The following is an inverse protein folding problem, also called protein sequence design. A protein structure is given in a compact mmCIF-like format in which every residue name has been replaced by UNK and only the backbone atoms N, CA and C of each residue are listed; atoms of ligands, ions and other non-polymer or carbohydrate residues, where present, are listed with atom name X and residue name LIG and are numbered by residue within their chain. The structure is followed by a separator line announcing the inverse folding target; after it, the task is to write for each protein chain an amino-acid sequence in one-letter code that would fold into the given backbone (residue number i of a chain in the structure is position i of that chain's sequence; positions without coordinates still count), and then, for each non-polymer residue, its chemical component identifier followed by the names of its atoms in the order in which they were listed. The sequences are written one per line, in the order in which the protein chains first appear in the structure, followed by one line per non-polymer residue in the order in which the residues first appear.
data_IF_067200024149
#
_entry.id   IF_067200024149
#
_cell.length_a   1.000
_cell.length_b   1.000
_cell.length_c   1.000
_cell.angle_alpha   90.00
_cell.angle_beta   90.00
_cell.angle_gamma   90.00
#
_symmetry.space_group_name_H-M   'P 1'
#
loop_
_entity.id
_entity.type
_entity.pdbx_description
1 polymer ?
#
# COMPACT_ATOMS: atom_id res chain seq x y z
N UNK A 1 9.00 -3.10 11.89
CA UNK A 1 7.87 -1.82 11.56
C UNK A 1 9.36 -0.87 10.61
N UNK A 2 9.43 -0.72 9.30
CA UNK A 2 10.50 -0.38 8.59
C UNK A 2 9.59 1.36 8.37
N UNK A 3 10.92 2.71 7.93
CA UNK A 3 10.41 3.53 7.26
C UNK A 3 10.84 3.88 6.11
N UNK A 4 9.29 4.40 5.53
CA UNK A 4 9.23 4.74 4.13
C UNK A 4 10.53 5.31 3.29
N UNK A 5 11.06 4.47 2.70
CA UNK A 5 12.43 5.38 1.57
C UNK A 5 11.92 6.46 0.55
N UNK A 6 12.72 7.26 0.39
CA UNK A 6 12.66 8.54 -0.39
C UNK A 6 12.38 8.07 -2.18
N UNK A 7 13.52 6.50 -2.27
CA UNK A 7 13.18 5.93 -3.74
C UNK A 7 13.06 4.69 -3.11
N UNK A 8 11.99 3.44 -4.11
CA UNK A 8 12.45 1.92 -3.73
C UNK A 8 12.75 1.52 -5.27
N UNK A 9 13.89 0.58 -5.32
CA UNK A 9 14.49 0.48 -6.24
C UNK A 9 13.44 -0.81 -6.80
N UNK A 10 13.22 -1.21 -8.17
CA UNK A 10 12.43 -2.06 -8.60
C UNK A 10 12.67 -3.23 -8.09
N UNK A 11 12.45 -4.27 -7.20
CA UNK A 11 12.60 -5.46 -7.13
C UNK A 11 11.47 -6.29 -7.63
N UNK A 12 11.74 -7.10 -8.10
CA UNK A 12 11.03 -7.61 -8.71
C UNK A 12 10.32 -8.70 -7.76
N UNK A 13 8.88 -8.85 -7.56
CA UNK A 13 8.11 -9.16 -6.37
C UNK A 13 7.36 -9.93 -7.00
N UNK A 14 7.64 -10.68 -8.54
CA UNK A 14 6.33 -10.91 -8.98
C UNK A 14 5.66 -12.65 -8.34
N UNK A 15 6.92 -13.42 -7.67
CA UNK A 15 6.37 -14.42 -6.99
C UNK A 15 6.03 -14.14 -5.82
N UNK A 16 5.40 -12.86 -5.08
CA UNK A 16 4.64 -12.70 -4.00
C UNK A 16 3.69 -13.05 -4.20
N UNK A 17 3.13 -13.99 -2.86
CA UNK A 17 1.64 -14.46 -2.83
C UNK A 17 1.05 -12.98 -1.92
N UNK A 18 1.94 -13.39 -0.97
CA UNK A 18 1.51 -12.21 0.48
C UNK A 18 2.08 -11.19 0.70
N UNK A 19 1.48 -9.90 1.12
CA UNK A 19 2.26 -8.45 1.49
C UNK A 19 1.41 -8.18 2.59
N UNK A 20 2.64 -7.93 3.71
CA UNK A 20 1.89 -7.41 4.84
C UNK A 20 2.79 -5.95 4.61
N UNK A 21 2.11 -5.02 4.88
CA UNK A 21 3.08 -3.31 4.77
C UNK A 21 2.56 -2.75 5.98
N UNK A 22 3.56 -2.59 7.26
CA UNK A 22 3.73 -1.57 8.25
C UNK A 22 4.63 -0.59 8.09
N UNK A 23 4.51 0.36 7.66
CA UNK A 23 5.52 1.75 7.27
C UNK A 23 5.17 2.14 8.06
N UNK A 24 6.53 3.83 8.49
CA UNK A 24 6.24 4.42 9.51
C UNK A 24 6.71 5.49 8.58
N UNK A 25 6.10 6.74 9.03
CA UNK A 25 6.52 8.24 8.35
C UNK A 25 8.06 8.32 8.25
N UNK A 26 8.77 8.83 7.47
CA UNK A 26 10.11 9.65 7.99
C UNK A 26 10.04 10.94 8.69
N UNK A 27 10.14 11.15 9.99
CA UNK A 27 10.05 12.34 10.91
C UNK A 27 11.21 13.00 10.83
N UNK A 28 11.88 13.47 9.43
CA UNK A 28 13.14 14.09 9.46
C UNK A 28 12.60 15.14 8.89
N UNK A 29 12.58 16.21 8.78
CA UNK A 29 11.91 17.54 8.01
C UNK A 29 12.67 18.01 6.82
N UNK A 30 14.17 17.47 7.12
CA UNK A 30 15.66 17.68 5.91
C UNK A 30 14.79 16.66 5.16
N UNK A 31 14.23 15.62 4.92
CA UNK A 31 14.49 14.62 3.87
C UNK A 31 13.18 14.84 3.05
N UNK A 32 13.26 15.13 1.77
CA UNK A 32 12.17 14.66 0.78
C UNK A 32 10.95 13.52 1.00
N UNK A 33 9.45 14.36 0.75
CA UNK A 33 8.64 13.44 1.18
C UNK A 33 8.85 12.01 0.38
N UNK A 34 8.11 10.86 0.91
CA UNK A 34 8.83 9.32 0.28
C UNK A 34 7.96 10.00 -0.56
N UNK A 35 7.94 8.98 -1.96
CA UNK A 35 7.26 8.32 -2.99
C UNK A 35 7.30 6.79 -2.71
N UNK A 36 5.91 6.29 -2.62
CA UNK A 36 5.84 4.50 -2.35
C UNK A 36 5.28 4.09 -3.80
N UNK A 37 6.03 4.83 -4.98
CA UNK A 37 4.55 4.40 -6.28
C UNK A 37 5.71 2.93 -6.42
N UNK A 38 6.84 3.07 -6.60
CA UNK A 38 7.63 1.82 -6.93
C UNK A 38 7.30 0.81 -6.02
N UNK A 39 7.63 1.09 -4.75
CA UNK A 39 7.02 -0.40 -3.68
C UNK A 39 5.51 -0.85 -4.07
N UNK A 40 4.21 -0.37 -4.36
CA UNK A 40 2.69 -0.58 -4.43
C UNK A 40 3.33 -1.11 -5.79
N UNK A 41 3.37 -0.55 -6.86
CA UNK A 41 3.66 -1.25 -8.36
C UNK A 41 4.32 -2.98 -8.44
N UNK A 42 5.58 -3.14 -7.40
CA UNK A 42 6.31 -4.04 -7.48
C UNK A 42 5.30 -4.94 -6.36
N UNK A 43 4.52 -5.02 -5.57
CA UNK A 43 3.46 -5.67 -4.82
C UNK A 43 2.24 -6.28 -5.22
N UNK A 44 1.79 -5.43 -6.91
CA UNK A 44 0.57 -5.48 -7.37
C UNK A 44 -0.14 -6.76 -7.69
N UNK A 45 0.63 -8.00 -8.26
CA UNK A 45 0.30 -9.16 -7.97
C UNK A 45 -0.07 -10.13 -7.02
N UNK A 46 0.01 -9.71 -5.93
CA UNK A 46 -0.02 -10.59 -4.53
C UNK A 46 -1.86 -10.44 -4.68
N UNK A 47 -1.95 -12.30 -4.01
CA UNK A 47 -3.19 -12.18 -3.55
C UNK A 47 -3.94 -11.86 -2.30
N UNK A 48 -2.83 -11.89 -1.33
CA UNK A 48 -3.14 -11.32 0.02
C UNK A 48 -2.42 -10.04 0.37
N UNK A 49 -3.23 -8.85 0.67
CA UNK A 49 -2.79 -8.32 0.98
C UNK A 49 -3.07 -7.10 2.71
N UNK A 50 -1.95 -7.31 4.12
CA UNK A 50 -2.29 -6.44 5.03
C UNK A 50 -1.91 -5.25 4.51
N UNK A 51 -2.58 -4.13 4.93
CA UNK A 51 -1.89 -2.53 5.39
C UNK A 51 -2.19 -2.41 6.48
N UNK A 52 -1.49 -1.54 7.59
CA UNK A 52 -2.13 -0.83 8.87
C UNK A 52 -2.28 0.53 8.73
N UNK A 53 -2.69 0.73 9.41
CA UNK A 53 -3.89 2.09 9.08
C UNK A 53 -2.55 3.16 8.64
N UNK A 54 -1.37 3.33 9.18
CA UNK A 54 -0.54 3.87 9.03
C UNK A 54 0.22 3.30 7.68
N UNK A 55 0.64 2.89 6.89
CA UNK A 55 0.33 2.55 5.96
C UNK A 55 -0.59 3.02 4.79
N UNK A 56 -1.55 2.53 4.86
CA UNK A 56 -2.65 3.31 4.28
C UNK A 56 -2.76 4.43 3.69
N UNK A 57 -2.64 5.89 4.82
CA UNK A 57 -2.58 6.90 4.83
C UNK A 57 -1.37 7.11 3.77
N UNK A 58 -0.17 6.34 4.48
CA UNK A 58 0.80 6.72 3.40
C UNK A 58 0.89 6.55 1.88
N UNK A 59 -0.04 5.66 1.99
CA UNK A 59 -0.11 5.01 0.17
C UNK A 59 -1.29 6.10 -0.49
N UNK A 60 -2.22 6.53 0.21
CA UNK A 60 -3.39 7.55 -0.13
C UNK A 60 -2.39 8.87 -0.38
N UNK A 61 -1.60 9.50 0.23
CA UNK A 61 -0.56 10.37 0.41
C UNK A 61 0.69 10.64 -0.42
N UNK A 62 1.21 9.53 -0.61
CA UNK A 62 2.81 9.17 -1.33
C UNK A 62 2.89 8.78 -2.46
N UNK A 63 1.88 7.88 -2.62
CA UNK A 63 1.48 7.11 -4.01
C UNK A 63 1.28 8.17 -5.46
N UNK A 64 2.40 8.21 -5.82
CA UNK A 64 2.16 9.50 -6.76
C UNK A 64 1.82 9.13 -8.50
N UNK A 65 2.44 7.90 -8.65
CA UNK A 65 2.33 7.83 -9.82
C UNK A 65 1.16 6.91 -9.57
N UNK A 66 -0.04 6.76 -8.66
CA UNK A 66 -1.27 6.22 -8.51
C UNK A 66 -1.29 5.04 -8.28
N UNK A 67 -2.38 4.22 -8.21
CA UNK A 67 -2.16 3.00 -7.96
C UNK A 67 -2.27 2.11 -8.59
N UNK A 68 -1.24 0.94 -8.96
CA UNK A 68 -1.68 -0.32 -9.75
C UNK A 68 -3.00 -0.89 -9.64
N UNK A 69 -3.33 -1.60 -10.78
CA UNK A 69 -4.38 -2.72 -11.17
C UNK A 69 -3.37 -3.77 -10.63
N UNK A 70 -4.74 -4.64 -8.87
CA UNK A 70 -4.28 -5.20 -8.38
C UNK A 70 -5.72 -6.61 -8.81
N UNK A 71 -4.65 -7.16 -10.09
CA UNK A 71 -5.41 -8.07 -10.69
C UNK A 71 -5.72 -9.26 -10.07
N UNK A 72 -4.96 -9.95 -9.49
CA UNK A 72 -4.75 -11.10 -8.47
C UNK A 72 -5.51 -11.03 -7.05
N UNK A 73 -5.96 -9.68 -6.32
CA UNK A 73 -5.94 -9.44 -4.87
C UNK A 73 -7.19 -10.18 -4.68
N UNK A 74 -7.31 -10.82 -3.83
CA UNK A 74 -8.15 -11.88 -3.39
C UNK A 74 -8.72 -11.26 -1.84
N UNK A 75 -7.71 -10.91 -1.09
CA UNK A 75 -7.81 -10.84 0.13
C UNK A 75 -7.22 -9.38 1.07
N UNK A 76 -8.37 -8.52 1.09
CA UNK A 76 -7.76 -7.12 1.69
C UNK A 76 -7.81 -7.00 3.68
N UNK A 77 -6.74 -6.80 3.89
CA UNK A 77 -7.27 -6.55 5.14
C UNK A 77 -6.85 -4.78 5.68
N UNK A 78 -7.51 -4.21 5.87
CA UNK A 78 -7.39 -2.95 5.65
C UNK A 78 -7.12 -2.05 7.14
N UNK A 79 -6.50 -1.81 7.74
CA UNK A 79 -5.95 -0.84 8.88
C UNK A 79 -7.20 0.49 8.93
N UNK A 80 -7.77 0.55 9.88
CA UNK A 80 -8.62 2.05 9.86
C UNK A 80 -8.48 3.21 10.59
N UNK A 81 -7.45 2.74 11.15
CA UNK A 81 -7.46 3.31 12.71
C UNK A 81 -7.10 5.24 12.25
N UNK A 82 -7.96 6.16 12.55
CA UNK A 82 -7.68 7.21 12.62
C UNK A 82 -7.90 7.24 10.91
N UNK A 83 -9.00 8.10 10.39
CA UNK A 83 -9.67 8.68 9.05
C UNK A 83 -8.96 9.10 7.59
N UNK A 84 -7.87 9.00 8.43
CA UNK A 84 -6.69 9.49 7.42
C UNK A 84 -6.17 8.61 6.29
N UNK A 85 -6.66 7.33 6.62
CA UNK A 85 -6.47 6.02 5.52
C UNK A 85 -7.78 5.66 4.96
N UNK A 86 -9.18 6.24 5.13
CA UNK A 86 -10.21 5.83 4.50
C UNK A 86 -10.34 6.45 3.07
N UNK A 87 -9.79 7.57 2.13
CA UNK A 87 -9.37 8.40 1.32
C UNK A 87 -8.90 7.04 0.29
N UNK A 88 -8.03 6.23 0.80
CA UNK A 88 -7.18 4.71 -0.15
C UNK A 88 -8.55 4.07 -0.17
N UNK A 89 -9.29 3.24 0.93
CA UNK A 89 -10.22 2.48 0.51
C UNK A 89 -10.74 2.34 -1.06
N UNK A 90 -11.73 3.14 -1.06
CA UNK A 90 -12.35 3.31 -2.53
C UNK A 90 -11.52 3.17 -3.89
N UNK A 91 -10.49 3.90 -3.82
CA UNK A 91 -9.76 3.99 -4.63
C UNK A 91 -8.89 2.13 -4.83
N UNK A 92 -8.91 1.69 -3.82
CA UNK A 92 -8.03 0.38 -3.81
C UNK A 92 -9.10 -0.95 -4.64
N UNK A 93 -9.98 -0.42 -3.63
CA UNK A 93 -11.48 -1.55 -4.21
C UNK A 93 -12.16 -1.46 -5.95
N UNK A 94 -11.84 0.11 -6.26
CA UNK A 94 -11.51 0.12 -8.12
C UNK A 94 -10.69 -0.81 -8.71
N UNK A 95 -9.26 -0.74 -8.36
CA UNK A 95 -8.53 -1.32 -8.56
C UNK A 95 -8.10 -2.84 -8.12
N UNK A 96 -8.96 -3.65 -7.71
CA UNK A 96 -8.75 -4.79 -7.06
C UNK A 96 -10.14 -5.74 -7.54
N UNK A 97 -10.54 -5.87 -8.88
CA UNK A 97 -11.51 -6.06 -9.86
C UNK A 97 -11.74 -7.57 -8.88
N UNK A 98 -10.76 -8.64 -8.49
CA UNK A 98 -11.22 -9.94 -8.47
C UNK A 98 -11.43 -9.73 -6.58
N UNK A 99 -11.40 -8.72 -5.93
CA UNK A 99 -11.45 -8.77 -4.07
C UNK A 99 -12.52 -9.44 -3.90
N UNK A 100 -11.99 -10.60 -2.93
CA UNK A 100 -13.31 -11.46 -2.55
C UNK A 100 -13.64 -11.16 -1.02
N UNK A 101 -12.54 -10.82 -0.37
CA UNK A 101 -12.42 -10.83 0.85
C UNK A 101 -12.05 -8.98 1.13
N UNK A 102 -12.56 -8.56 2.12
CA UNK A 102 -12.30 -7.29 2.46
C UNK A 102 -12.48 -7.51 4.33
N UNK A 103 -11.62 -7.50 4.69
CA UNK A 103 -11.39 -7.11 6.62
C UNK A 103 -10.66 -5.73 7.03
N UNK A 104 -11.65 -4.96 7.69
CA UNK A 104 -11.43 -3.77 8.20
C UNK A 104 -11.29 -3.67 9.66
N UNK A 105 -9.86 -3.19 9.82
CA UNK A 105 -9.44 -3.27 11.48
C UNK A 105 -8.92 -2.38 12.19
#
# INVERSE_FOLDING_TARGET
SDYALAKYEQASLESLVEAKLDLRPISCAWLPRPDVTDLIVGIRHVEILHLSPVSAHLIDSYCRGGLPLFDNLLNLSFGSKNDQGWKLLPKLLKQSPKLETLIVQ
#
